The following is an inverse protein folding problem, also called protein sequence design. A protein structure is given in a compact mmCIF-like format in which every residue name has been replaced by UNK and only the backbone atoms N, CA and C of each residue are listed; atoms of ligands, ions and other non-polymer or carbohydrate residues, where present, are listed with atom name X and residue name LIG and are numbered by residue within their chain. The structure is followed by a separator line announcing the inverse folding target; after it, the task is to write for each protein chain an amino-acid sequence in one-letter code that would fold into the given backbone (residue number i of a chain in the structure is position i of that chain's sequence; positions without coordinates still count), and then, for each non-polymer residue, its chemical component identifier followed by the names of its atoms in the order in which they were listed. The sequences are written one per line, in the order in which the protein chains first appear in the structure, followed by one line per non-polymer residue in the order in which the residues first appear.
data_IF_997638070139
#
_entry.id   IF_997638070139
#
_cell.length_a   1.000
_cell.length_b   1.000
_cell.length_c   1.000
_cell.angle_alpha   90.00
_cell.angle_beta   90.00
_cell.angle_gamma   90.00
#
_symmetry.space_group_name_H-M   'P 1'
#
loop_
_entity.id
_entity.type
_entity.pdbx_description
1 polymer ?
#
# COMPACT_ATOMS: atom_id res chain seq x y z
N UNK A 1 13.89 0.90 -3.40
CA UNK A 1 13.27 -0.42 -3.54
C UNK A 1 11.37 -0.44 -3.92
N UNK A 2 11.03 -1.14 -4.52
CA UNK A 2 9.62 -1.02 -5.08
C UNK A 2 8.67 -0.79 -4.01
N UNK A 3 9.03 -1.87 -2.85
CA UNK A 3 8.07 -1.61 -1.76
C UNK A 3 8.20 -0.54 -1.15
N UNK A 4 8.60 0.16 -1.07
CA UNK A 4 9.50 1.56 0.05
C UNK A 4 8.39 2.68 -1.07
N UNK A 5 8.39 2.37 -2.53
CA UNK A 5 8.35 3.59 -3.49
C UNK A 5 6.93 3.26 -3.25
N UNK A 6 5.97 2.13 -3.51
CA UNK A 6 4.74 2.04 -2.83
C UNK A 6 4.51 2.86 -1.79
N UNK A 7 4.95 2.49 -0.54
CA UNK A 7 4.69 3.08 0.70
C UNK A 7 4.33 4.67 0.32
N UNK A 8 5.39 4.93 -0.06
CA UNK A 8 5.59 6.58 0.31
C UNK A 8 4.52 7.41 -0.83
N UNK A 9 3.92 6.70 -2.02
CA UNK A 9 3.26 7.50 -2.82
C UNK A 9 1.75 6.96 -2.00
N UNK A 10 1.70 5.80 -1.28
CA UNK A 10 0.02 5.60 -0.31
C UNK A 10 0.44 6.26 0.87
N UNK A 11 1.61 6.43 1.32
CA UNK A 11 1.41 7.60 2.49
C UNK A 11 0.73 9.27 2.11
N UNK A 12 1.62 9.56 1.31
CA UNK A 12 1.33 11.07 -0.06
C UNK A 12 -0.03 11.05 -0.02
N UNK A 13 -0.91 9.71 -0.37
CA UNK A 13 -2.27 9.71 -0.59
C UNK A 13 -3.38 10.93 0.53
N UNK A 14 -4.20 11.82 -0.21
CA UNK A 14 -5.26 12.24 0.66
C UNK A 14 -6.56 11.47 1.20
N UNK A 15 -7.06 10.84 0.33
CA UNK A 15 -7.68 9.76 0.56
C UNK A 15 -7.62 9.23 1.59
N UNK A 16 -5.92 8.43 1.09
CA UNK A 16 -5.68 7.52 2.34
C UNK A 16 -5.82 8.19 3.48
N UNK A 17 -5.15 9.28 3.82
CA UNK A 17 -4.85 9.74 4.98
C UNK A 17 -6.62 10.08 5.61
N UNK A 18 -7.23 10.26 5.19
CA UNK A 18 -8.78 10.43 5.81
C UNK A 18 -9.10 9.01 6.29
N UNK A 19 -9.05 8.30 5.19
CA UNK A 19 -9.60 6.78 5.70
C UNK A 19 -8.98 6.13 6.65
N UNK A 20 -7.80 5.74 6.75
CA UNK A 20 -7.23 5.86 8.06
C UNK A 20 -7.13 6.42 9.45
N UNK A 21 -7.63 8.09 9.29
CA UNK A 21 -8.29 8.39 10.57
C UNK A 21 -9.54 7.78 10.86
N UNK A 22 -10.23 8.20 10.55
CA UNK A 22 -11.55 7.63 10.33
C UNK A 22 -12.04 6.50 10.43
N UNK A 23 -11.33 5.13 10.19
CA UNK A 23 -11.44 4.12 10.29
C UNK A 23 -10.91 3.25 10.74
N UNK A 24 -11.07 1.48 11.15
CA UNK A 24 -10.36 0.64 11.57
C UNK A 24 -9.74 -0.05 10.07
N UNK A 25 -8.60 -1.02 10.37
CA UNK A 25 -7.85 -0.94 9.40
C UNK A 25 -8.96 -2.41 8.74
N UNK A 26 -9.44 -3.36 9.18
CA UNK A 26 -10.81 -4.01 8.68
C UNK A 26 -11.52 -3.07 7.18
N UNK A 27 -11.62 -1.70 8.04
CA UNK A 27 -12.63 -0.95 6.66
C UNK A 27 -11.45 -0.45 5.60
N UNK A 28 -10.53 0.27 6.74
CA UNK A 28 -9.30 0.90 5.46
C UNK A 28 -8.64 0.32 4.46
N UNK A 29 -8.72 -0.94 4.64
CA UNK A 29 -8.20 -1.93 3.92
C UNK A 29 -9.04 -2.07 2.31
N UNK A 30 -10.35 -1.67 2.53
CA UNK A 30 -10.94 -1.43 0.84
C UNK A 30 -10.35 0.02 0.28
N UNK A 31 -9.82 0.95 0.40
CA UNK A 31 -9.50 2.08 -0.31
C UNK A 31 -7.98 1.57 -0.56
N UNK A 32 -7.61 0.90 0.92
CA UNK A 32 -6.12 0.50 0.38
C UNK A 32 -5.67 -0.19 -0.99
N UNK A 33 -6.89 -1.16 -0.90
CA UNK A 33 -7.22 -2.49 -2.00
C UNK A 33 -6.63 -1.74 -3.56
N UNK A 34 -7.99 -0.52 -3.62
CA UNK A 34 -8.40 0.07 -4.69
C UNK A 34 -7.12 1.20 -5.29
N UNK A 35 -6.38 1.42 -3.76
CA UNK A 35 -4.97 2.19 -4.75
C UNK A 35 -3.85 1.57 -5.36
N UNK A 36 -3.92 0.69 -4.62
CA UNK A 36 -2.62 -0.33 -4.37
C UNK A 36 -2.53 -1.33 -5.38
N UNK A 37 -3.85 -1.34 -6.11
CA UNK A 37 -4.19 -2.48 -7.52
C UNK A 37 -3.74 -1.19 -8.49
N UNK A 38 -4.53 0.03 -8.58
CA UNK A 38 -3.80 1.27 -9.55
C UNK A 38 -1.92 1.38 -9.50
N UNK A 39 -1.48 1.67 -8.46
CA UNK A 39 -0.18 1.96 -8.23
C UNK A 39 0.52 0.93 -8.49
N UNK A 40 0.20 -0.27 -8.53
CA UNK A 40 0.80 -2.06 -8.79
C UNK A 40 0.79 -1.89 -10.66
N UNK A 41 0.26 -1.41 -11.15
CA UNK A 41 -0.12 -1.33 -12.55
C UNK A 41 0.55 -0.29 -12.94
N UNK A 42 0.73 0.77 -12.35
CA UNK A 42 1.39 1.84 -12.96
C UNK A 42 2.97 2.09 -12.72
N UNK A 43 3.25 1.09 -11.81
CA UNK A 43 4.74 0.82 -11.46
C UNK A 43 5.41 -0.09 -12.37
N UNK A 44 4.65 -1.17 -13.11
CA UNK A 44 5.05 -2.12 -14.11
C UNK A 44 5.97 -2.23 -14.59
N UNK A 45 5.71 -0.97 -15.58
CA UNK A 45 6.98 -0.45 -16.22
C UNK A 45 8.25 -0.29 -15.91
N UNK A 46 8.79 0.44 -14.66
CA UNK A 46 9.65 0.10 -13.73
C UNK A 46 10.26 -0.77 -13.23
N UNK A 47 9.44 -1.78 -12.71
CA UNK A 47 9.61 -2.89 -11.71
C UNK A 47 8.87 -4.67 -12.09
N UNK A 48 9.03 -4.52 -13.82
CA UNK A 48 8.57 -5.65 -14.26
C UNK A 48 9.10 -7.01 -13.09
N UNK A 49 9.98 -7.71 -13.01
CA UNK A 49 10.43 -8.59 -12.44
C UNK A 49 9.68 -8.35 -11.20
N UNK A 50 9.76 -7.44 -10.42
CA UNK A 50 8.64 -7.73 -9.04
C UNK A 50 7.70 -7.86 -8.99
N UNK A 51 7.14 -6.91 -9.85
CA UNK A 51 5.05 -6.93 -10.79
C UNK A 51 4.94 -8.33 -10.63
N UNK A 52 5.29 -9.06 -12.01
CA UNK A 52 5.58 -10.53 -11.99
C UNK A 52 5.25 -11.36 -10.94
N UNK A 53 6.60 -11.11 -10.18
CA UNK A 53 6.40 -12.15 -8.93
C UNK A 53 5.05 -12.12 -7.99
N UNK A 54 4.88 -10.65 -8.04
CA UNK A 54 3.28 -10.38 -7.28
C UNK A 54 2.16 -10.67 -7.98
N UNK A 55 2.53 -10.99 -9.13
CA UNK A 55 1.16 -11.80 -10.05
C UNK A 55 0.91 -13.18 -10.01
N UNK A 56 2.14 -13.74 -10.14
CA UNK A 56 2.50 -15.08 -10.76
C UNK A 56 2.72 -15.79 -8.93
N UNK A 57 3.21 -15.64 -8.06
CA UNK A 57 2.90 -15.96 -6.95
C UNK A 57 2.64 -15.42 -5.61
N UNK A 58 1.19 -16.03 -5.60
CA UNK A 58 -0.28 -15.03 -4.91
C UNK A 58 0.03 -15.66 -3.47
N UNK A 59 1.15 -16.47 -2.82
CA UNK A 59 1.52 -16.51 -1.46
C UNK A 59 2.33 -14.99 -1.40
N UNK A 60 3.60 -14.74 -2.18
CA UNK A 60 4.01 -13.52 -1.95
C UNK A 60 3.55 -12.39 -2.42
N UNK A 61 2.65 -12.19 -3.42
CA UNK A 61 1.85 -11.18 -3.70
C UNK A 61 1.27 -10.76 -2.14
N UNK A 62 0.31 -11.64 -1.81
CA UNK A 62 -0.72 -11.78 -0.38
C UNK A 62 0.44 -11.31 0.64
N UNK A 63 1.50 -11.66 1.26
CA UNK A 63 2.27 -11.41 1.90
C UNK A 63 2.90 -9.81 1.70
N UNK A 64 3.23 -9.58 0.94
CA UNK A 64 4.00 -8.15 0.10
C UNK A 64 2.67 -7.04 0.51
N UNK A 65 1.22 -7.00 -0.12
CA UNK A 65 0.22 -6.30 0.19
C UNK A 65 0.06 -6.46 1.10
N UNK A 66 -0.17 -7.27 2.72
CA UNK A 66 -0.64 -6.85 3.94
C UNK A 66 0.67 -6.41 4.50
N UNK A 67 1.70 -6.38 4.18
CA UNK A 67 2.77 -5.70 4.91
C UNK A 67 2.82 -4.09 4.55
N UNK A 68 2.59 -4.09 3.40
CA UNK A 68 2.29 -2.53 2.90
C UNK A 68 1.00 -2.06 3.31
N UNK A 69 0.03 -3.00 3.59
CA UNK A 69 -1.18 -2.56 4.36
C UNK A 69 -0.89 -1.34 5.79
N UNK A 70 -0.47 -2.93 6.65
CA UNK A 70 -0.13 -2.54 7.80
C UNK A 70 0.98 -1.51 8.14
N UNK A 71 1.82 -1.38 7.26
CA UNK A 71 2.76 -0.28 7.25
C UNK A 71 2.42 1.34 7.03
N UNK A 72 1.56 1.51 6.05
CA UNK A 72 0.97 2.45 5.36
C UNK A 72 -0.13 2.98 6.49
N UNK A 73 -0.97 1.93 6.92
CA UNK A 73 -2.08 2.52 8.04
C UNK A 73 -1.36 2.52 9.38
N UNK A 74 -0.27 2.07 9.54
CA UNK A 74 0.72 2.54 11.18
C UNK A 74 1.58 3.88 10.74
N UNK A 75 1.73 4.21 9.54
CA UNK A 75 2.56 5.85 9.23
C UNK A 75 1.55 6.26 9.39
N UNK A 76 0.48 6.30 8.72
CA UNK A 76 -0.66 7.11 8.73
C UNK A 76 -1.28 7.50 10.24
N UNK A 77 -1.65 6.81 10.77
CA UNK A 77 -1.86 6.91 12.21
C UNK A 77 -0.42 7.10 13.53
N UNK A 78 0.71 7.36 13.25
CA UNK A 78 1.68 7.60 13.95
C UNK A 78 1.49 9.40 14.02
N UNK A 79 1.09 9.99 15.16
CA UNK A 79 1.30 11.42 15.44
C UNK A 79 2.32 11.70 15.28
N UNK A 80 2.42 13.07 14.47
CA UNK A 80 3.87 13.45 14.46
C UNK A 80 4.58 13.81 15.61
N UNK A 81 5.64 13.47 16.12
CA UNK A 81 6.54 13.82 16.89
C UNK A 81 6.24 15.38 16.81
N UNK A 82 5.65 16.02 18.36
CA UNK A 82 5.30 17.67 18.39
C UNK A 82 7.01 18.28 18.50
#
# INVERSE_FOLDING_TARGET
MFVEQIITIMVEDETLKIQAKANKLDTFKYAFEELFIDKLISLMEQNQEIFEKIIEDTPFGTLVKELIMKTVYARLNIPMPA
#
